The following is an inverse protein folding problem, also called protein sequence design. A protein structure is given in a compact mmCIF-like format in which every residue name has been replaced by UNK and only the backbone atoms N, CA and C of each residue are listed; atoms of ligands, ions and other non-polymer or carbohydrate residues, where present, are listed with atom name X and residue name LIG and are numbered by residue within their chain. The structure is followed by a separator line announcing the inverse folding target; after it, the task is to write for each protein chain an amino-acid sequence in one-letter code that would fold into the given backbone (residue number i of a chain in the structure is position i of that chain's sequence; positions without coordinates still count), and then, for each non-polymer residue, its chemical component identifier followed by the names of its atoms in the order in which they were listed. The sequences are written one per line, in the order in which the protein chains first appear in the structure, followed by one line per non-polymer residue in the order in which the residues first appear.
data_IF_695542518167
#
_entry.id   IF_695542518167
#
_cell.length_a   1.000
_cell.length_b   1.000
_cell.length_c   1.000
_cell.angle_alpha   90.00
_cell.angle_beta   90.00
_cell.angle_gamma   90.00
#
_symmetry.space_group_name_H-M   'P 1'
#
loop_
_entity.id
_entity.type
_entity.pdbx_description
1 polymer ?
#
# COMPACT_ATOMS: atom_id res chain seq x y z
N UNK A 1 6.63 -17.06 -4.86
CA UNK A 1 6.15 -15.62 -4.84
C UNK A 1 7.24 -14.73 -5.97
N UNK A 2 6.75 -14.49 -6.51
CA UNK A 2 6.93 -12.82 -7.55
C UNK A 2 6.65 -11.30 -7.64
N UNK A 3 7.36 -10.61 -7.33
CA UNK A 3 6.80 -8.80 -7.35
C UNK A 3 7.18 -8.76 -9.09
N UNK A 4 6.12 -7.79 -9.62
CA UNK A 4 6.52 -7.60 -11.04
C UNK A 4 5.48 -6.42 -11.08
N UNK A 5 5.59 -5.40 -12.47
CA UNK A 5 4.93 -4.53 -12.65
C UNK A 5 3.98 -5.10 -12.81
N UNK A 6 2.86 -4.02 -12.37
CA UNK A 6 1.53 -4.59 -12.66
C UNK A 6 1.15 -4.07 -14.17
N UNK A 7 -0.07 -4.79 -13.96
CA UNK A 7 -0.59 -5.07 -16.35
C UNK A 7 -1.55 -4.70 -15.82
N UNK A 8 -1.95 -4.09 -17.00
CA UNK A 8 -3.86 -3.79 -17.08
C UNK A 8 -4.64 -5.05 -17.25
N UNK A 9 -4.68 -6.13 -17.51
CA UNK A 9 -5.24 -7.51 -17.03
C UNK A 9 -5.59 -7.52 -15.36
N UNK A 10 -4.21 -7.39 -14.57
CA UNK A 10 -4.44 -7.51 -13.40
C UNK A 10 -5.40 -6.42 -12.53
N UNK A 11 -5.77 -5.51 -13.42
CA UNK A 11 -6.97 -4.74 -12.01
C UNK A 11 -7.95 -5.14 -11.59
N UNK A 12 -8.74 -6.05 -12.03
CA UNK A 12 -9.61 -6.91 -10.98
C UNK A 12 -9.48 -7.60 -10.07
N UNK A 13 -8.56 -8.11 -9.59
CA UNK A 13 -7.79 -8.88 -8.97
C UNK A 13 -6.97 -8.26 -8.04
N UNK A 14 -6.34 -7.14 -8.71
CA UNK A 14 -6.01 -6.28 -7.90
C UNK A 14 -6.59 -5.53 -7.02
N UNK A 15 -7.46 -5.20 -7.63
CA UNK A 15 -8.52 -4.08 -6.86
C UNK A 15 -9.61 -5.12 -5.62
N UNK A 16 -9.78 -6.63 -6.23
CA UNK A 16 -9.83 -6.97 -4.88
C UNK A 16 -9.30 -7.34 -3.92
N UNK A 17 -8.24 -7.48 -4.14
CA UNK A 17 -7.23 -7.47 -2.67
C UNK A 17 -6.88 -5.91 -1.47
N UNK A 18 -7.23 -5.30 -2.40
CA UNK A 18 -6.84 -3.82 -2.03
C UNK A 18 -8.19 -3.75 -1.05
N UNK A 19 -9.54 -3.97 -1.92
CA UNK A 19 -10.59 -3.99 -0.71
C UNK A 19 -11.03 -4.79 -0.09
N UNK A 20 -10.57 -5.97 0.10
CA UNK A 20 -10.30 -7.01 0.53
C UNK A 20 -9.30 -6.99 2.42
N UNK A 21 -8.38 -5.88 2.01
CA UNK A 21 -7.20 -5.95 2.89
C UNK A 21 -8.33 -4.56 3.53
N UNK A 22 -8.23 -3.83 2.67
CA UNK A 22 -8.96 -2.67 3.74
C UNK A 22 -10.53 -2.83 4.59
N UNK A 23 -10.96 -3.81 4.09
CA UNK A 23 -12.34 -4.18 5.02
C UNK A 23 -11.89 -5.31 6.28
N UNK A 24 -10.89 -5.93 5.62
CA UNK A 24 -10.80 -6.83 6.37
C UNK A 24 -9.74 -6.83 7.59
N UNK A 25 -8.50 -5.71 7.60
CA UNK A 25 -7.65 -5.50 7.76
C UNK A 25 -7.14 -4.30 8.45
N UNK A 26 -8.01 -3.35 8.07
CA UNK A 26 -7.82 -2.16 8.42
C UNK A 26 -8.76 -1.40 9.60
N UNK A 27 -9.59 -2.76 9.93
CA UNK A 27 -10.89 -2.65 11.36
C UNK A 27 -10.44 -0.98 12.44
N UNK A 28 -9.75 -1.39 12.57
CA UNK A 28 -8.66 -0.13 13.73
C UNK A 28 -8.78 1.27 13.53
N UNK A 29 -8.75 1.34 11.84
CA UNK A 29 -9.01 2.46 10.94
C UNK A 29 -10.46 3.06 10.77
N UNK A 30 -11.16 2.32 10.51
CA UNK A 30 -12.14 2.14 9.60
C UNK A 30 -13.68 1.79 10.40
N UNK A 31 -13.35 1.43 11.64
CA UNK A 31 -14.68 0.85 12.72
C UNK A 31 -15.58 0.53 12.10
N UNK A 32 -15.54 -0.52 10.97
CA UNK A 32 -16.67 -0.61 10.07
C UNK A 32 -17.45 0.47 9.88
N UNK A 33 -17.27 1.48 9.89
CA UNK A 33 -18.23 2.48 9.51
C UNK A 33 -18.38 2.76 8.24
N UNK A 34 -19.83 3.00 7.80
CA UNK A 34 -20.28 2.83 6.33
C UNK A 34 -19.86 3.83 5.03
N UNK A 35 -19.42 5.17 5.93
CA UNK A 35 -19.34 5.95 5.51
C UNK A 35 -17.81 6.05 5.20
N UNK A 36 -16.82 6.05 6.34
CA UNK A 36 -15.74 5.95 5.71
C UNK A 36 -15.28 4.86 4.92
N UNK A 37 -15.67 3.72 4.91
CA UNK A 37 -15.23 2.56 3.89
C UNK A 37 -15.48 3.15 2.51
N UNK A 38 -16.63 3.44 2.25
CA UNK A 38 -17.17 3.90 1.34
C UNK A 38 -16.11 5.37 0.46
N UNK A 39 -15.95 5.72 1.57
CA UNK A 39 -15.19 6.79 0.62
C UNK A 39 -13.68 6.41 0.89
N UNK A 40 -12.90 5.53 1.25
CA UNK A 40 -11.37 4.91 1.27
C UNK A 40 -12.07 3.73 0.04
N UNK A 41 -12.89 2.94 -0.44
CA UNK A 41 -12.86 1.94 -1.31
C UNK A 41 -13.29 2.76 -2.11
N UNK A 42 -13.45 3.61 -2.81
CA UNK A 42 -14.23 4.84 -3.60
C UNK A 42 -13.14 4.86 -4.94
N UNK A 43 -11.89 5.21 -4.86
CA UNK A 43 -11.05 5.10 -5.72
C UNK A 43 -10.19 3.49 -6.32
N UNK A 44 -10.69 2.49 -5.66
CA UNK A 44 -10.04 1.34 -5.58
C UNK A 44 -10.99 0.74 -6.78
N UNK A 45 -10.49 0.71 -8.02
CA UNK A 45 -11.90 -0.03 -9.13
C UNK A 45 -10.57 0.29 -10.06
N UNK A 46 -11.58 -1.00 -11.34
CA UNK A 46 -10.36 -1.31 -12.43
C UNK A 46 -10.19 -0.55 -13.03
N UNK A 47 -10.92 0.59 -13.35
CA UNK A 47 -10.85 2.07 -14.16
C UNK A 47 -9.72 2.88 -13.18
N UNK A 48 -9.54 3.40 -12.19
CA UNK A 48 -9.02 3.69 -11.83
C UNK A 48 -7.16 3.38 -11.18
N UNK A 49 -7.43 2.01 -11.35
CA UNK A 49 -6.28 0.81 -11.25
C UNK A 49 -5.06 1.36 -12.90
N UNK A 50 -5.93 0.98 -13.81
CA UNK A 50 -5.42 1.13 -15.01
C UNK A 50 -5.26 2.58 -15.56
N UNK A 51 -5.70 3.61 -14.86
CA UNK A 51 -5.23 4.74 -14.93
C UNK A 51 -3.58 5.37 -13.95
N UNK A 52 -3.53 4.58 -13.15
CA UNK A 52 -1.59 4.61 -11.80
C UNK A 52 -1.30 3.72 -12.96
N UNK A 53 -1.56 2.64 -13.62
CA UNK A 53 -0.44 1.83 -14.42
C UNK A 53 0.18 2.87 -15.88
N UNK A 54 -0.86 4.20 -16.01
CA UNK A 54 -0.43 5.09 -17.13
C UNK A 54 0.09 6.08 -16.70
N UNK A 55 0.36 5.87 -15.11
CA UNK A 55 1.48 7.45 -15.06
C UNK A 55 2.41 7.25 -14.49
N UNK A 56 3.45 7.89 -13.85
CA UNK A 56 4.89 7.81 -13.66
C UNK A 56 4.93 7.29 -12.24
N UNK A 57 4.01 6.65 -11.48
CA UNK A 57 4.24 5.84 -10.64
C UNK A 57 4.38 4.64 -11.24
N UNK A 58 5.53 3.88 -9.99
CA UNK A 58 5.42 2.36 -9.70
C UNK A 58 4.21 1.43 -9.17
N UNK A 59 3.72 1.07 -10.00
CA UNK A 59 2.74 -0.30 -9.51
C UNK A 59 3.27 -1.85 -9.77
N UNK A 60 2.89 -2.01 -8.70
CA UNK A 60 3.94 -3.17 -8.46
C UNK A 60 2.98 -4.47 -7.47
N UNK A 61 2.61 -5.35 -8.27
CA UNK A 61 1.87 -6.88 -7.73
C UNK A 61 2.88 -7.57 -7.04
N UNK A 62 2.38 -8.60 -6.19
CA UNK A 62 2.94 -9.61 -5.79
C UNK A 62 2.22 -11.30 -6.01
N UNK A 63 2.51 -12.14 -6.69
CA UNK A 63 1.67 -13.39 -7.16
C UNK A 63 2.37 -14.38 -6.52
N UNK A 64 1.43 -15.29 -6.01
CA UNK A 64 2.01 -16.72 -6.05
C UNK A 64 1.01 -17.26 -6.92
N UNK A 65 0.88 -18.99 -6.17
CA UNK A 65 0.17 -19.81 -6.58
C UNK A 65 -1.05 -19.70 -6.81
N UNK A 66 -1.92 -18.93 -5.67
CA UNK A 66 -3.02 -18.52 -5.88
C UNK A 66 -3.71 -17.12 -6.54
N UNK A 67 -2.66 -16.22 -7.52
CA UNK A 67 -2.88 -15.24 -8.29
C UNK A 67 -1.99 -14.12 -7.30
N UNK A 68 -2.60 -13.31 -7.64
CA UNK A 68 -2.62 -11.63 -6.85
C UNK A 68 -2.42 -11.79 -5.49
N UNK A 69 -1.52 -11.23 -4.64
CA UNK A 69 -2.06 -11.52 -2.50
C UNK A 69 -1.53 -10.20 -2.26
N UNK A 70 -0.60 -9.02 -2.89
CA UNK A 70 -0.64 -7.93 -2.48
C UNK A 70 -0.19 -6.85 -4.11
N UNK A 71 -0.47 -5.53 -3.36
CA UNK A 71 -0.46 -4.51 -4.26
C UNK A 71 0.24 -3.42 -3.59
N UNK A 72 1.40 -2.97 -4.70
CA UNK A 72 2.34 -1.96 -3.93
C UNK A 72 2.21 -0.36 -4.67
N UNK A 73 2.58 0.41 -4.61
CA UNK A 73 3.28 1.84 -5.70
C UNK A 73 4.03 2.73 -4.77
N UNK A 74 4.98 3.49 -5.40
CA UNK A 74 5.63 4.34 -5.14
C UNK A 74 5.61 5.60 -6.16
N UNK A 75 5.95 6.47 -5.95
CA UNK A 75 5.69 7.51 -6.62
C UNK A 75 6.97 7.99 -7.45
N UNK A 76 7.15 8.76 -8.14
CA UNK A 76 8.39 9.20 -8.59
C UNK A 76 9.06 9.86 -7.88
N UNK A 77 8.49 10.66 -6.92
CA UNK A 77 8.82 11.31 -5.55
C UNK A 77 9.09 10.24 -4.18
N UNK A 78 9.13 9.35 -4.24
CA UNK A 78 9.55 8.35 -3.25
C UNK A 78 8.37 8.31 -2.38
N UNK A 79 7.27 8.66 -2.78
CA UNK A 79 5.67 8.38 -1.67
C UNK A 79 5.43 7.00 -1.92
N UNK A 80 5.36 6.04 -0.92
CA UNK A 80 4.65 4.99 -1.03
C UNK A 80 3.07 5.49 -0.52
N UNK A 81 2.05 5.29 -1.55
CA UNK A 81 0.83 5.55 -1.75
C UNK A 81 0.07 4.09 -1.42
N UNK A 82 0.57 2.76 -1.83
CA UNK A 82 -0.49 1.82 -1.62
C UNK A 82 0.64 0.54 -1.07
N UNK A 83 0.53 -0.16 -0.10
CA UNK A 83 0.86 -1.65 0.04
C UNK A 83 -0.12 -1.88 1.13
N UNK A 84 -0.77 -3.27 0.08
CA UNK A 84 -1.75 -3.89 0.76
C UNK A 84 -1.62 -5.20 0.57
N UNK A 85 -2.15 -6.37 1.65
CA UNK A 85 -1.52 -7.64 1.13
C UNK A 85 -3.33 -8.21 1.41
N UNK A 86 -2.91 -9.23 0.69
CA UNK A 86 -4.64 -10.02 0.98
C UNK A 86 -4.58 -10.66 1.95
N UNK A 87 -5.88 -10.86 2.98
CA UNK A 87 -6.43 -11.32 4.18
C UNK A 87 -5.72 -12.76 4.42
N UNK A 88 -5.53 -13.54 2.93
CA UNK A 88 -5.21 -15.02 2.87
C UNK A 88 -3.90 -15.36 2.78
N UNK A 89 -2.87 -14.25 3.01
CA UNK A 89 -1.52 -14.43 2.63
C UNK A 89 -0.49 -13.52 3.62
N UNK A 90 -1.56 -13.03 4.59
CA UNK A 90 -0.96 -12.71 6.69
C UNK A 90 0.33 -13.45 6.62
N UNK A 91 1.00 -12.55 7.21
CA UNK A 91 2.11 -13.53 8.18
C UNK A 91 3.03 -14.29 7.30
N UNK A 92 3.23 -14.35 5.95
CA UNK A 92 4.05 -15.20 5.02
C UNK A 92 4.99 -14.27 4.49
N UNK A 93 5.73 -12.82 4.97
CA UNK A 93 6.78 -11.96 4.32
C UNK A 93 6.49 -11.62 3.15
N UNK A 94 5.13 -11.34 3.11
CA UNK A 94 4.62 -10.69 1.71
C UNK A 94 4.65 -9.08 1.76
N UNK A 95 4.40 -8.66 2.53
CA UNK A 95 4.52 -7.09 3.20
C UNK A 95 5.94 -6.50 3.16
N UNK A 96 6.56 -7.52 3.80
CA UNK A 96 8.05 -7.11 3.84
C UNK A 96 8.67 -6.96 2.24
N UNK A 97 8.62 -8.12 1.82
CA UNK A 97 8.81 -8.41 0.43
C UNK A 97 8.32 -7.40 -0.77
N UNK A 98 6.97 -6.85 -0.62
CA UNK A 98 6.73 -5.90 -1.12
C UNK A 98 6.98 -4.27 -1.03
N UNK A 99 7.30 -4.03 0.65
CA UNK A 99 8.16 -2.74 1.02
C UNK A 99 9.59 -2.79 0.67
N UNK A 100 10.37 -3.53 0.52
CA UNK A 100 11.70 -3.97 0.29
C UNK A 100 12.05 -3.76 -1.43
N UNK A 101 10.28 -3.82 -2.55
CA UNK A 101 10.76 -4.19 -4.02
C UNK A 101 10.60 -2.59 -3.99
N UNK A 102 9.76 -2.11 -3.21
CA UNK A 102 9.09 -0.60 -3.23
C UNK A 102 9.83 0.66 -3.36
N UNK A 103 11.12 0.46 -2.19
CA UNK A 103 12.11 0.81 -1.67
C UNK A 103 12.97 0.51 -2.89
N UNK A 104 13.57 -0.47 -3.28
CA UNK A 104 14.46 -0.58 -4.55
C UNK A 104 14.22 0.75 -5.85
N UNK A 105 12.97 0.74 -6.20
CA UNK A 105 12.57 1.46 -7.15
C UNK A 105 12.54 2.36 -7.12
N UNK A 106 12.07 3.22 -5.70
CA UNK A 106 12.47 4.28 -5.51
C UNK A 106 14.05 4.47 -5.61
N UNK A 107 14.92 4.17 -4.98
CA UNK A 107 16.49 4.24 -5.00
C UNK A 107 16.87 4.32 -6.52
N UNK A 108 16.21 3.60 -7.20
CA UNK A 108 16.80 3.47 -8.73
C UNK A 108 16.15 4.90 -9.21
N UNK A 109 15.41 5.11 -8.59
CA UNK A 109 14.82 6.58 -9.70
C UNK A 109 15.69 7.71 -8.67
N UNK A 110 16.43 7.51 -8.13
CA UNK A 110 17.59 8.37 -7.14
C UNK A 110 16.67 9.31 -5.73
N UNK A 111 16.24 8.23 -5.42
CA UNK A 111 15.02 9.22 -3.74
C UNK A 111 16.14 8.31 -2.92
N UNK A 112 16.31 9.35 -2.35
CA UNK A 112 17.58 8.83 -0.87
C UNK A 112 16.53 8.32 0.34
N UNK A 113 15.06 8.88 0.20
CA UNK A 113 14.20 8.57 1.31
C UNK A 113 12.91 8.16 0.53
N UNK A 114 12.23 7.79 1.18
CA UNK A 114 10.77 7.11 1.53
C UNK A 114 9.96 7.59 2.23
N UNK A 115 8.77 8.26 1.89
CA UNK A 115 8.15 8.63 2.89
C UNK A 115 6.38 8.08 2.65
N UNK A 116 5.76 8.14 3.38
CA UNK A 116 3.92 7.25 3.48
C UNK A 116 3.50 7.74 4.69
N UNK A 117 1.97 7.60 4.40
CA UNK A 117 0.97 7.89 5.55
C UNK A 117 0.37 6.33 6.09
N UNK A 118 0.64 6.12 7.39
CA UNK A 118 0.36 4.57 7.57
C UNK A 118 -0.97 4.70 8.80
N UNK A 119 -1.38 3.45 7.79
CA UNK A 119 -2.74 3.05 9.01
C UNK A 119 -2.35 3.07 10.11
N UNK A 120 -3.55 3.08 11.37
CA UNK A 120 -3.06 2.47 12.74
C UNK A 120 -2.57 0.74 12.70
N UNK A 121 -3.60 0.79 12.05
CA UNK A 121 -3.31 -1.20 11.64
C UNK A 121 -1.29 -1.75 11.10
N UNK A 122 -1.04 -0.92 10.65
CA UNK A 122 0.21 -0.74 9.75
C UNK A 122 1.10 -0.31 11.01
N UNK A 123 1.16 0.68 11.37
CA UNK A 123 1.73 1.43 12.32
C UNK A 123 3.22 0.53 12.69
N UNK A 124 2.99 -0.32 13.18
CA UNK A 124 4.01 -1.30 14.02
C UNK A 124 5.06 -1.81 13.25
N UNK A 125 4.44 -1.95 11.86
CA UNK A 125 4.95 -2.92 11.02
C UNK A 125 6.34 -2.20 10.83
N UNK A 126 5.66 -0.74 10.06
CA UNK A 126 6.48 0.26 9.26
C UNK A 126 7.52 0.71 10.23
N UNK A 127 7.64 0.91 12.00
CA UNK A 127 8.30 1.16 12.31
C UNK A 127 8.98 0.03 13.10
N UNK A 128 8.94 -1.26 12.51
CA UNK A 128 9.68 -2.65 12.66
C UNK A 128 10.83 -2.32 11.51
N UNK A 129 10.78 -1.80 10.23
CA UNK A 129 11.04 -1.73 9.21
C UNK A 129 12.25 -0.25 9.02
N UNK A 130 12.19 0.45 9.60
CA UNK A 130 13.04 1.48 10.09
C UNK A 130 12.50 2.96 9.93
N UNK A 131 10.87 2.84 9.63
CA UNK A 131 10.23 4.37 9.36
C UNK A 131 10.03 4.63 10.80
N UNK A 132 10.15 6.19 10.53
CA UNK A 132 10.30 6.93 11.95
C UNK A 132 9.07 7.81 11.39
N UNK A 133 8.35 7.97 12.79
CA UNK A 133 6.68 9.09 12.69
C UNK A 133 7.12 10.34 12.27
N UNK A 134 6.84 11.08 11.87
CA UNK A 134 6.82 12.27 11.36
C UNK A 134 5.78 13.63 12.45
N UNK A 135 4.82 13.36 12.70
CA UNK A 135 4.09 14.23 13.51
C UNK A 135 2.89 13.18 13.98
N UNK A 136 1.72 13.62 14.39
CA UNK A 136 0.15 12.89 14.71
C UNK A 136 0.19 12.59 13.68
N UNK A 137 -1.19 11.64 13.82
CA UNK A 137 -2.30 11.41 13.11
C UNK A 137 -3.29 12.47 12.17
N UNK A 138 -3.28 12.28 11.53
CA UNK A 138 -4.27 13.32 10.68
C UNK A 138 -5.59 13.04 10.53
N UNK A 139 -6.56 12.37 10.94
CA UNK A 139 -7.49 12.07 10.84
C UNK A 139 -7.77 11.69 9.37
N UNK A 140 -6.89 11.29 8.58
CA UNK A 140 -7.33 10.42 6.68
C UNK A 140 -8.25 10.03 7.05
N UNK A 141 -9.40 9.57 5.60
CA UNK A 141 -10.34 9.15 5.86
C UNK A 141 -11.58 8.92 6.86
N UNK A 142 -11.59 10.42 7.65
CA UNK A 142 -12.61 10.40 8.91
C UNK A 142 -11.96 9.71 10.11
N UNK A 143 -10.97 9.76 10.16
CA UNK A 143 -10.14 8.81 11.14
C UNK A 143 -8.84 10.01 11.40
N UNK A 144 -8.37 9.36 12.55
CA UNK A 144 -6.95 10.06 12.96
C UNK A 144 -5.84 9.01 13.19
N UNK A 145 -6.03 7.54 11.63
CA UNK A 145 -4.95 6.82 12.18
C UNK A 145 -4.19 7.18 10.40
N UNK A 146 -4.18 8.76 9.90
CA UNK A 146 -3.06 8.50 8.76
C UNK A 146 -1.92 9.27 9.97
N UNK A 147 -1.14 8.12 9.94
CA UNK A 147 0.65 8.56 10.59
C UNK A 147 1.85 8.98 9.72
N UNK A 148 2.28 10.58 9.57
CA UNK A 148 3.26 10.19 8.17
C UNK A 148 4.35 9.66 9.08
N UNK A 149 5.50 9.01 8.19
CA UNK A 149 6.39 8.32 8.23
C UNK A 149 7.35 8.22 7.14
N UNK A 150 8.51 9.05 7.33
CA UNK A 150 9.53 8.34 6.48
C UNK A 150 11.08 7.79 6.71
N UNK A 151 11.84 7.13 6.06
CA UNK A 151 12.68 6.18 5.81
C UNK A 151 13.86 6.80 5.60
N UNK A 152 14.87 7.30 5.47
CA UNK A 152 16.29 7.23 4.50
C UNK A 152 16.84 6.08 4.05
N UNK A 153 16.38 5.69 2.66
CA UNK A 153 17.24 4.87 1.89
C UNK A 153 18.88 4.86 1.72
N UNK A 154 19.33 3.66 1.67
CA UNK A 154 20.95 3.81 1.85
C UNK A 154 21.70 3.53 0.44
#
# INVERSE_FOLDING_TARGET
MMIRDALPEDAAAACEVMRRSIVELCVPDHRNDPEILQHWLSNKTPEIFKSWIRSDDVLLVAVDRAGIVAVGCVTDAGEITLNYVSPDARFRGVSTAMLDALERRARERGNGRCKLNSTEAALRFYLARGYSQDGPGDGNFGTNSAYPMSKELD
#
